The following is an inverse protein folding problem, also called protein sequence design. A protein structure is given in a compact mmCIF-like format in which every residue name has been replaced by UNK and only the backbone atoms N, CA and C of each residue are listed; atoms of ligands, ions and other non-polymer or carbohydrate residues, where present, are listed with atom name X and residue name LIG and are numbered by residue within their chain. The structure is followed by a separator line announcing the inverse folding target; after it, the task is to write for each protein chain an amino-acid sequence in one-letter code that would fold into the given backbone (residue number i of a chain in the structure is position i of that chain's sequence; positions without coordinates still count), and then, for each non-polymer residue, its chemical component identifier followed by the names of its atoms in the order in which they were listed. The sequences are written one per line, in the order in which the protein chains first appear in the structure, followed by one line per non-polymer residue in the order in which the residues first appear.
data_IF_241240787158
#
_entry.id   IF_241240787158
#
_cell.length_a   1.000
_cell.length_b   1.000
_cell.length_c   1.000
_cell.angle_alpha   90.00
_cell.angle_beta   90.00
_cell.angle_gamma   90.00
#
_symmetry.space_group_name_H-M   'P 1'
#
loop_
_entity.id
_entity.type
_entity.pdbx_description
1 polymer ?
#
# COMPACT_ATOMS: atom_id res chain seq x y z
N UNK A 1 -13.72 -20.54 6.76
CA UNK A 1 -14.27 -19.77 6.76
C UNK A 1 -14.88 -18.63 6.42
N UNK A 2 -15.82 -17.91 7.34
CA UNK A 2 -16.76 -17.00 6.39
C UNK A 2 -16.46 -16.43 5.53
N UNK A 3 -16.67 -15.74 4.36
CA UNK A 3 -16.54 -14.98 3.43
C UNK A 3 -17.23 -13.60 3.61
N UNK A 4 -16.25 -12.60 4.14
CA UNK A 4 -16.56 -11.18 4.13
C UNK A 4 -16.84 -10.56 2.92
N UNK A 5 -18.70 -11.06 2.71
CA UNK A 5 -19.13 -9.87 1.60
C UNK A 5 -19.19 -8.86 1.83
N UNK A 6 -17.92 -7.81 1.28
CA UNK A 6 -18.52 -6.55 1.13
C UNK A 6 -19.13 -6.37 0.28
N UNK A 7 -20.15 -5.12 0.47
CA UNK A 7 -21.62 -4.57 -0.47
C UNK A 7 -20.50 -3.61 -1.52
N UNK A 8 -20.99 -3.74 -2.65
CA UNK A 8 -20.68 -3.12 -3.50
C UNK A 8 -20.85 -1.55 -3.43
N UNK A 9 -20.18 -0.83 -3.10
CA UNK A 9 -20.05 0.82 -3.36
C UNK A 9 -19.69 1.80 -1.99
N UNK A 10 -19.10 1.07 -0.86
CA UNK A 10 -18.36 1.53 0.58
C UNK A 10 -17.34 1.56 0.24
N UNK A 11 -16.68 2.16 -0.32
CA UNK A 11 -14.88 2.56 -0.42
C UNK A 11 -14.09 2.31 0.94
N UNK A 12 -14.95 2.71 2.41
CA UNK A 12 -13.95 2.28 3.73
C UNK A 12 -14.73 1.33 3.86
N UNK A 13 -15.70 0.29 4.17
CA UNK A 13 -15.57 -1.23 4.21
C UNK A 13 -14.74 -2.15 3.28
N UNK A 14 -14.32 -1.82 2.01
CA UNK A 14 -13.28 -2.40 1.09
C UNK A 14 -12.24 -2.44 1.98
N UNK A 15 -11.64 -0.95 2.21
CA UNK A 15 -10.48 -1.03 2.65
C UNK A 15 -10.46 -1.52 4.24
N UNK A 16 -11.32 -1.78 5.23
CA UNK A 16 -11.55 -2.32 6.03
C UNK A 16 -11.10 -4.14 5.56
N UNK A 17 -11.95 -4.51 4.74
CA UNK A 17 -11.80 -6.28 4.56
C UNK A 17 -10.24 -6.46 3.78
N UNK A 18 -9.78 -5.46 2.80
CA UNK A 18 -7.98 -5.71 2.80
C UNK A 18 -7.15 -5.55 4.14
N UNK A 19 -7.42 -4.59 4.89
CA UNK A 19 -6.26 -4.77 6.13
C UNK A 19 -7.02 -6.10 6.99
N UNK A 20 -8.63 -6.48 7.54
CA UNK A 20 -8.14 -7.72 8.16
C UNK A 20 -7.95 -9.15 7.23
N UNK A 21 -7.92 -9.23 6.22
CA UNK A 21 -7.39 -10.57 5.05
C UNK A 21 -6.02 -10.47 5.32
N UNK A 22 -5.30 -9.03 5.25
CA UNK A 22 -3.42 -9.17 5.48
C UNK A 22 -2.79 -9.25 7.12
N UNK A 23 -4.05 -8.79 8.25
CA UNK A 23 -4.10 -9.11 9.40
C UNK A 23 -4.26 -10.76 9.70
N UNK A 24 -5.10 -10.77 8.68
CA UNK A 24 -5.37 -12.81 9.39
C UNK A 24 -4.20 -13.64 8.86
N UNK A 25 -3.81 -12.95 7.68
CA UNK A 25 -2.42 -13.87 6.82
C UNK A 25 -0.99 -13.61 7.83
N UNK A 26 -1.00 -12.25 8.72
CA UNK A 26 -0.11 -11.46 9.54
C UNK A 26 0.29 -12.69 10.82
N UNK A 27 -0.87 -13.25 11.45
CA UNK A 27 -1.41 -13.93 12.23
C UNK A 27 -0.80 -15.43 11.99
N UNK A 28 -0.66 -15.73 10.75
CA UNK A 28 -0.22 -17.16 10.77
C UNK A 28 1.68 -17.51 10.69
N UNK A 29 1.87 -16.33 10.72
CA UNK A 29 3.64 -16.69 11.51
C UNK A 29 4.19 -16.63 10.00
N UNK A 30 3.71 -16.98 8.49
CA UNK A 30 4.67 -16.83 7.71
C UNK A 30 4.91 -15.95 7.00
N UNK A 31 6.46 -15.56 6.33
CA UNK A 31 6.96 -14.88 6.22
C UNK A 31 6.09 -14.13 4.46
N UNK A 32 5.99 -13.31 4.37
CA UNK A 32 4.51 -12.61 3.26
C UNK A 32 4.78 -11.67 2.53
N UNK A 33 5.13 -12.13 1.31
CA UNK A 33 5.36 -10.82 0.57
C UNK A 33 3.87 -10.47 -0.37
N UNK A 34 3.33 -9.31 -0.39
CA UNK A 34 2.05 -8.98 -0.58
C UNK A 34 1.99 -8.05 -1.25
N UNK A 35 1.93 -7.45 -2.51
CA UNK A 35 1.20 -6.76 -3.27
C UNK A 35 0.46 -6.50 -3.57
N UNK A 36 0.12 -4.82 -2.74
CA UNK A 36 -1.29 -4.37 -2.61
C UNK A 36 -1.29 -3.03 -3.86
N UNK A 37 -2.56 -3.72 -4.74
CA UNK A 37 -2.70 -2.43 -5.74
C UNK A 37 -4.16 -1.85 -5.54
N UNK A 38 -3.89 -0.65 -4.80
CA UNK A 38 -5.09 0.54 -5.08
C UNK A 38 -5.34 1.60 -5.26
N UNK A 39 -6.66 2.18 -5.37
CA UNK A 39 -6.20 3.10 -6.32
C UNK A 39 -5.70 4.41 -5.35
N UNK A 40 -6.10 5.70 -5.75
CA UNK A 40 -5.08 7.03 -5.08
C UNK A 40 -5.12 6.86 -3.35
N UNK A 41 -4.17 6.43 -2.66
CA UNK A 41 -4.65 6.38 -0.97
C UNK A 41 -3.53 7.10 -0.94
N UNK A 42 -2.82 7.67 -1.16
CA UNK A 42 -1.31 8.60 -1.01
C UNK A 42 -2.44 9.94 -0.06
N UNK A 43 -2.87 10.17 -0.15
CA UNK A 43 -3.40 11.00 1.24
C UNK A 43 -4.35 10.40 2.56
N UNK A 44 -4.48 9.52 2.03
CA UNK A 44 -5.27 8.38 3.71
C UNK A 44 -4.34 8.19 4.58
N UNK A 45 -4.10 8.88 5.70
CA UNK A 45 -2.92 8.95 6.98
C UNK A 45 -3.81 7.96 7.88
N UNK A 46 -4.80 7.20 7.69
CA UNK A 46 -5.27 5.71 8.56
C UNK A 46 -4.69 4.76 7.84
N UNK A 47 -4.61 4.97 6.33
CA UNK A 47 -4.48 3.74 5.69
C UNK A 47 -2.71 3.70 6.10
N UNK A 48 -1.94 4.58 5.64
CA UNK A 48 -0.37 4.87 5.62
C UNK A 48 0.19 4.71 6.99
N UNK A 49 -0.60 4.94 7.86
CA UNK A 49 -0.10 4.27 9.31
C UNK A 49 -0.25 2.87 9.72
N UNK A 50 -1.41 2.73 8.82
CA UNK A 50 -1.62 0.50 8.98
C UNK A 50 -1.02 -0.15 8.27
N UNK A 51 -0.14 0.54 7.09
CA UNK A 51 0.47 -0.30 6.20
C UNK A 51 1.75 -0.04 6.77
N UNK A 52 2.16 1.14 7.62
CA UNK A 52 3.67 1.39 8.18
C UNK A 52 3.83 0.09 9.54
N UNK A 53 2.87 0.20 10.31
CA UNK A 53 2.83 -0.54 11.41
C UNK A 53 2.42 -2.31 10.66
N UNK A 54 1.88 -2.33 9.74
CA UNK A 54 2.07 -4.37 9.27
C UNK A 54 3.37 -4.27 8.83
N UNK A 55 4.08 -2.99 7.93
CA UNK A 55 5.25 -3.11 7.45
C UNK A 55 6.31 -3.82 8.58
N UNK A 56 6.27 -3.92 9.51
CA UNK A 56 6.99 -4.41 11.04
C UNK A 56 6.77 -5.93 11.16
N UNK A 57 8.21 -6.13 10.98
CA UNK A 57 8.38 -8.32 11.25
C UNK A 57 8.81 -9.15 10.17
N UNK A 58 7.48 -9.44 9.87
CA UNK A 58 7.45 -10.47 8.93
C UNK A 58 7.00 -9.87 7.38
N UNK A 59 6.25 -9.67 7.38
CA UNK A 59 5.69 -9.30 5.59
C UNK A 59 6.20 -7.88 5.12
N UNK A 60 6.88 -8.08 3.81
CA UNK A 60 7.05 -7.57 2.67
C UNK A 60 5.88 -6.92 2.08
N UNK A 61 5.27 -5.64 2.17
CA UNK A 61 4.53 -5.02 1.37
C UNK A 61 4.58 -4.14 0.26
N UNK A 62 4.47 -4.62 -0.69
CA UNK A 62 4.80 -4.02 -2.14
C UNK A 62 3.67 -3.25 -2.23
N UNK A 63 3.71 -2.07 -3.54
CA UNK A 63 2.47 -0.90 -3.73
C UNK A 63 2.26 -0.93 -5.10
N UNK A 64 1.08 -1.31 -5.84
CA UNK A 64 1.20 -0.38 -6.67
C UNK A 64 -0.07 0.50 -6.79
N UNK A 65 0.16 1.82 -7.53
CA UNK A 65 -0.63 2.97 -7.30
C UNK A 65 -0.81 3.70 -8.84
N UNK A 66 -1.74 4.41 -8.81
CA UNK A 66 -2.10 5.22 -9.82
C UNK A 66 -1.33 6.14 -10.07
N UNK A 67 -0.92 6.51 -11.95
CA UNK A 67 0.20 7.14 -12.53
C UNK A 67 -0.18 8.58 -12.03
N UNK A 68 0.65 8.99 -11.30
CA UNK A 68 0.06 10.58 -10.63
C UNK A 68 -0.78 10.83 -9.67
N UNK A 69 -0.41 9.62 -8.88
CA UNK A 69 -0.94 9.95 -7.19
C UNK A 69 0.35 10.42 -6.75
N UNK A 70 0.08 11.56 -6.01
CA UNK A 70 0.97 12.38 -5.27
C UNK A 70 0.40 12.70 -4.02
N UNK A 71 0.99 11.69 -3.30
CA UNK A 71 0.66 11.52 -1.49
C UNK A 71 2.21 10.82 -0.61
N UNK A 72 2.47 10.42 0.41
CA UNK A 72 3.49 9.80 1.30
C UNK A 72 3.10 8.28 1.40
N UNK A 73 2.36 7.95 0.69
CA UNK A 73 2.13 6.50 0.90
C UNK A 73 3.77 5.97 -0.10
N UNK A 74 4.75 6.44 -0.55
CA UNK A 74 5.53 6.10 -0.69
C UNK A 74 6.58 5.64 0.37
N UNK A 75 6.00 5.48 1.67
CA UNK A 75 7.04 5.21 2.73
C UNK A 75 6.81 4.15 2.96
N UNK A 76 5.65 3.15 2.61
CA UNK A 76 5.20 2.05 2.86
C UNK A 76 5.98 0.84 1.81
N UNK A 77 6.91 0.11 2.57
CA UNK A 77 7.77 -1.70 2.44
C UNK A 77 8.76 -0.56 1.00
N UNK A 78 9.48 -1.72 0.51
CA UNK A 78 10.94 -1.75 -0.06
C UNK A 78 10.53 -1.45 -1.69
N UNK A 79 9.44 -1.91 -2.22
CA UNK A 79 9.18 -1.96 -3.81
C UNK A 79 8.19 -0.96 -4.01
N UNK A 80 7.52 0.00 -5.27
CA UNK A 80 6.41 0.41 -5.52
C UNK A 80 6.46 0.61 -6.90
N UNK A 81 5.59 0.49 -7.17
CA UNK A 81 4.84 0.82 -8.71
C UNK A 81 3.98 1.23 -9.06
N UNK A 82 4.07 1.98 -10.02
CA UNK A 82 2.97 2.90 -10.88
C UNK A 82 1.79 1.95 -11.94
N UNK A 83 1.04 1.84 -11.69
CA UNK A 83 0.15 1.10 -12.53
C UNK A 83 0.07 0.54 -13.68
N UNK A 84 0.34 1.84 -14.88
CA UNK A 84 0.81 1.16 -16.01
C UNK A 84 2.12 0.93 -16.55
N UNK A 85 3.21 1.11 -15.39
CA UNK A 85 4.30 0.26 -15.49
C UNK A 85 4.14 -1.30 -15.57
N UNK A 86 3.86 -1.06 -13.51
CA UNK A 86 2.84 -2.86 -13.60
C UNK A 86 1.98 -3.52 -14.56
N UNK A 87 1.15 -3.14 -15.46
CA UNK A 87 0.21 -3.11 -16.23
C UNK A 87 1.46 -3.98 -17.59
N UNK A 88 2.11 -2.92 -17.52
CA UNK A 88 3.33 -3.23 -18.82
C UNK A 88 4.76 -4.25 -18.45
N UNK A 89 4.18 -4.74 -17.20
CA UNK A 89 5.53 -6.08 -16.83
C UNK A 89 6.07 -4.99 -16.82
N UNK A 90 7.12 -3.65 -16.85
CA UNK A 90 7.60 -2.78 -16.24
C UNK A 90 8.43 -2.73 -15.02
N UNK A 91 9.17 -2.45 -14.49
CA UNK A 91 10.12 -2.65 -13.00
C UNK A 91 9.13 -1.62 -12.17
N UNK A 92 9.81 -1.69 -10.86
CA UNK A 92 9.24 -0.55 -9.53
C UNK A 92 9.62 0.67 -9.88
N UNK A 93 9.28 1.91 -9.35
CA UNK A 93 9.77 3.32 -9.49
C UNK A 93 11.19 3.18 -9.15
N UNK A 94 11.87 3.59 -9.65
CA UNK A 94 13.62 3.99 -9.09
C UNK A 94 13.80 4.77 -8.04
N UNK A 95 14.40 4.93 -7.09
CA UNK A 95 14.99 4.97 -6.18
C UNK A 95 14.68 6.30 -6.22
N UNK A 96 15.36 7.21 -7.01
CA UNK A 96 15.40 8.65 -6.79
C UNK A 96 14.36 9.11 -7.18
N UNK A 97 12.93 8.84 -7.82
CA UNK A 97 11.83 8.93 -7.84
C UNK A 97 11.54 8.85 -6.30
N UNK A 98 11.53 7.57 -5.75
CA UNK A 98 10.96 7.27 -4.47
C UNK A 98 11.28 8.41 -3.33
N UNK A 99 12.67 8.67 -3.78
CA UNK A 99 13.29 10.16 -2.59
C UNK A 99 12.49 11.47 -3.00
N UNK A 100 12.57 11.68 -3.65
CA UNK A 100 11.53 12.84 -4.53
C UNK A 100 10.42 12.58 -3.63
N UNK A 101 9.61 11.70 -4.01
CA UNK A 101 8.52 11.67 -3.38
C UNK A 101 8.05 11.64 -2.36
N UNK A 102 9.16 11.23 -1.71
CA UNK A 102 9.25 11.11 0.15
C UNK A 102 9.90 12.63 0.32
N UNK A 103 10.20 13.07 -0.21
CA UNK A 103 10.70 14.99 0.32
C UNK A 103 10.01 15.83 -0.06
N UNK A 104 8.67 15.65 -1.24
CA UNK A 104 7.84 16.79 -1.52
C UNK A 104 6.96 16.39 0.09
N UNK A 105 6.59 15.40 0.49
CA UNK A 105 5.56 15.59 1.71
C UNK A 105 6.78 15.36 3.19
N UNK A 106 7.76 15.46 3.27
CA UNK A 106 8.40 15.34 4.69
C UNK A 106 8.53 17.20 4.66
N UNK A 107 8.37 18.09 3.72
CA UNK A 107 7.76 19.42 3.69
C UNK A 107 6.57 19.78 4.04
N UNK A 108 5.39 18.67 4.56
CA UNK A 108 3.93 19.21 5.16
C UNK A 108 3.99 18.86 6.22
N UNK A 109 4.69 18.50 6.83
CA UNK A 109 5.02 18.49 8.01
C UNK A 109 3.92 17.71 9.43
N UNK A 110 4.23 16.12 9.08
CA UNK A 110 3.78 15.50 9.70
C UNK A 110 4.25 14.47 10.69
#
# INVERSE_FOLDING_TARGET
MPKNVTEAGSQDKRLGSIQEDMLTYLLSGSFLNALLIVGDKSRDIGFIRTLNRTNFGSVNIFLAQPDGGGGPIVHVGPLHWYWGSLAAGGGPLPSDEKDRLVNEFNWVGF
#
